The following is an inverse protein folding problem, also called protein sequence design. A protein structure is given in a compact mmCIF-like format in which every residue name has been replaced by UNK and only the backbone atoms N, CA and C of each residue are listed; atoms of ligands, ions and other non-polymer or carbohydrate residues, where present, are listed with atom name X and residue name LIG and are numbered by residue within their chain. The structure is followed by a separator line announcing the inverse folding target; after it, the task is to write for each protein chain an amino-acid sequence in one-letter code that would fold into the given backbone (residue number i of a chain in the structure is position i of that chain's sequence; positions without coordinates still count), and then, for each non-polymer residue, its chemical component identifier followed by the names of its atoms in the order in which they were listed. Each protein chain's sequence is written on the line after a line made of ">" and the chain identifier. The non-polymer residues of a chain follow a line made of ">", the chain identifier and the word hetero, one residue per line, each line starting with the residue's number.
data_IF_149991406378
#
_entry.id   IF_149991406378
#
_cell.length_a   1.000
_cell.length_b   1.000
_cell.length_c   1.000
_cell.angle_alpha   90.00
_cell.angle_beta   90.00
_cell.angle_gamma   90.00
#
_symmetry.space_group_name_H-M   'P 1'
#
loop_
_entity.id
_entity.type
_entity.pdbx_description
1 polymer ?
#
# COMPACT_ATOMS: atom_id res chain seq x y z
N UNK A 1 -21.78 1.30 9.16
CA UNK A 1 -21.03 1.28 8.48
C UNK A 1 -20.05 0.40 7.99
N UNK A 2 -20.25 -0.83 7.42
CA UNK A 2 -19.10 -1.53 7.29
C UNK A 2 -19.00 -2.55 6.05
N UNK A 3 -20.18 -1.67 5.36
CA UNK A 3 -20.82 -2.40 3.88
C UNK A 3 -19.62 -2.46 2.41
N UNK A 4 -19.65 -3.43 1.96
CA UNK A 4 -18.58 -3.84 0.76
C UNK A 4 -18.64 -4.33 -0.37
N UNK A 5 -18.91 -4.22 -1.85
CA UNK A 5 -19.28 -4.92 -2.61
C UNK A 5 -18.26 -5.06 -3.71
N UNK A 6 -17.96 -5.68 -4.79
CA UNK A 6 -17.29 -5.66 -6.01
C UNK A 6 -18.30 -6.50 -6.93
N UNK A 7 -18.75 -4.94 -8.09
CA UNK A 7 -19.67 -5.50 -9.18
C UNK A 7 -18.49 -5.20 -10.21
N UNK A 8 -17.96 -6.27 -11.48
CA UNK A 8 -16.80 -5.86 -12.13
C UNK A 8 -16.37 -5.17 -11.78
N UNK A 9 -15.41 -3.89 -12.38
CA UNK A 9 -14.20 -3.76 -11.65
C UNK A 9 -14.77 -2.14 -10.88
N UNK A 10 -15.40 -2.97 -10.28
CA UNK A 10 -16.04 -1.55 -9.16
C UNK A 10 -15.88 -1.98 -7.97
N UNK A 11 -15.32 -1.85 -6.91
CA UNK A 11 -15.99 -2.00 -5.83
C UNK A 11 -16.65 -0.52 -4.41
N UNK A 12 -17.72 -1.04 -4.49
CA UNK A 12 -18.93 0.12 -3.42
C UNK A 12 -18.47 -0.27 -2.12
N UNK A 13 -17.75 0.54 -1.00
CA UNK A 13 -17.60 0.27 0.33
C UNK A 13 -18.41 1.10 0.93
N UNK A 14 -18.54 1.18 2.28
CA UNK A 14 -18.85 2.51 3.00
C UNK A 14 -17.84 2.60 4.08
N UNK A 15 -17.35 4.20 4.24
CA UNK A 15 -16.74 4.83 4.76
C UNK A 15 -15.92 3.95 6.27
N UNK A 16 -16.46 3.24 7.11
CA UNK A 16 -16.38 2.99 8.16
C UNK A 16 -15.47 1.60 8.13
N UNK A 17 -15.58 0.69 6.65
CA UNK A 17 -14.61 -0.48 6.07
C UNK A 17 -13.00 -0.26 6.56
N UNK A 18 -12.47 -1.17 7.34
CA UNK A 18 -10.96 -1.63 7.38
C UNK A 18 -10.19 -1.74 5.68
N UNK A 19 -8.95 -0.96 5.97
CA UNK A 19 -8.31 -1.40 5.04
C UNK A 19 -7.91 -3.76 4.94
N UNK A 20 -7.41 -4.08 6.05
CA UNK A 20 -7.58 -5.37 6.03
C UNK A 20 -9.06 -6.21 5.24
N UNK A 21 -10.26 -5.38 5.64
CA UNK A 21 -11.43 -5.96 4.96
C UNK A 21 -11.84 -5.67 3.65
N UNK A 22 -11.10 -4.68 3.53
CA UNK A 22 -10.96 -4.06 1.86
C UNK A 22 -10.11 -5.45 0.94
N UNK A 23 -8.40 -5.62 1.49
CA UNK A 23 -7.85 -5.74 1.02
C UNK A 23 -8.54 -7.94 0.84
N UNK A 24 -8.88 -8.25 1.77
CA UNK A 24 -9.68 -9.73 2.05
C UNK A 24 -10.35 -9.69 0.53
N UNK A 25 -11.71 -8.70 0.07
CA UNK A 25 -12.71 -8.50 -0.70
C UNK A 25 -12.00 -8.54 -2.14
N UNK A 26 -10.62 -7.70 -1.89
CA UNK A 26 -9.99 -7.96 -3.16
C UNK A 26 -9.35 -9.01 -3.58
N UNK A 27 -8.34 -9.45 -2.51
CA UNK A 27 -7.98 -10.91 -2.74
C UNK A 27 -8.83 -11.95 -3.33
N UNK A 28 -10.26 -11.97 -2.59
CA UNK A 28 -11.36 -13.00 -3.15
C UNK A 28 -11.65 -13.20 -4.54
N UNK A 29 -11.18 -11.69 -5.23
CA UNK A 29 -12.23 -11.38 -6.38
C UNK A 29 -10.97 -11.37 -7.27
N UNK A 30 -9.73 -11.02 -7.30
CA UNK A 30 -8.32 -10.89 -8.06
C UNK A 30 -8.68 -9.52 -8.75
N UNK A 31 -8.53 -8.61 -7.84
CA UNK A 31 -8.51 -7.13 -8.16
C UNK A 31 -7.98 -6.29 -6.81
N UNK A 32 -7.61 -5.50 -7.58
CA UNK A 32 -6.39 -4.70 -6.75
C UNK A 32 -7.05 -2.63 -7.57
N UNK A 33 -6.67 -2.58 -6.05
CA UNK A 33 -6.70 -0.65 -5.94
C UNK A 33 -5.44 -0.05 -5.12
N UNK A 34 -4.47 1.18 -5.31
CA UNK A 34 -3.82 1.53 -4.62
C UNK A 34 -4.47 1.79 -3.11
N UNK A 35 -3.55 0.92 -1.97
CA UNK A 35 -3.70 1.23 -0.77
C UNK A 35 -2.48 1.26 0.24
N UNK A 36 -2.54 1.45 1.26
CA UNK A 36 -1.96 1.05 2.50
C UNK A 36 -1.30 0.00 3.31
N UNK A 37 -0.95 -0.51 3.92
CA UNK A 37 -0.57 -1.70 4.36
C UNK A 37 -1.19 -1.73 5.58
N UNK A 38 -1.85 -0.87 6.50
CA UNK A 38 -1.84 -0.86 7.72
C UNK A 38 -3.20 -1.37 7.79
N UNK A 39 -3.71 -2.61 7.79
CA UNK A 39 -5.02 -3.27 7.77
C UNK A 39 -5.71 -2.67 8.76
N UNK A 40 -5.45 -2.08 10.15
CA UNK A 40 -6.41 -1.40 10.93
C UNK A 40 -7.01 0.25 10.61
N UNK A 41 -6.51 0.90 9.48
CA UNK A 41 -6.55 2.31 8.79
C UNK A 41 -7.89 2.47 8.11
N UNK A 42 -8.88 2.98 8.85
CA UNK A 42 -10.31 3.04 7.83
C UNK A 42 -10.03 3.84 6.73
N UNK A 43 -11.23 2.88 5.54
CA UNK A 43 -10.72 3.09 4.01
C UNK A 43 -11.70 4.57 4.00
N UNK A 44 -12.62 5.08 4.87
CA UNK A 44 -12.90 6.42 4.55
C UNK A 44 -11.89 7.33 4.54
N UNK A 45 -11.25 7.56 5.61
CA UNK A 45 -9.98 8.56 5.80
C UNK A 45 -8.98 8.15 4.71
N UNK A 46 -8.77 6.73 4.48
CA UNK A 46 -7.86 6.64 3.38
C UNK A 46 -8.00 6.95 1.96
N UNK A 47 -9.11 6.55 1.26
CA UNK A 47 -9.31 6.71 -0.01
C UNK A 47 -9.79 8.55 -0.35
N UNK A 48 -10.53 9.02 0.85
CA UNK A 48 -10.83 10.49 0.67
C UNK A 48 -9.57 11.39 0.76
N UNK A 49 -8.35 10.84 1.46
CA UNK A 49 -7.39 11.96 1.28
C UNK A 49 -6.03 11.59 0.33
N UNK A 50 -5.54 10.55 0.20
CA UNK A 50 -4.37 10.35 -0.34
C UNK A 50 -4.81 8.14 -0.72
N UNK A 51 -4.35 7.83 0.06
CA UNK A 51 -4.06 6.28 0.01
C UNK A 51 -3.05 6.06 -0.73
N UNK A 52 -1.68 6.08 -0.42
CA UNK A 52 -0.51 6.18 -0.65
C UNK A 52 -0.34 4.19 -0.68
N UNK A 53 0.08 3.43 -1.88
CA UNK A 53 0.45 2.01 -1.87
C UNK A 53 2.03 2.17 -1.96
N UNK A 54 2.69 0.83 -1.45
CA UNK A 54 3.94 1.11 -1.74
C UNK A 54 4.38 0.48 -3.22
N UNK A 55 3.42 -0.25 -4.08
CA UNK A 55 4.24 -1.29 -5.36
C UNK A 55 2.64 -0.53 -6.19
N UNK A 56 2.07 -0.13 -6.15
CA UNK A 56 0.77 0.78 -7.18
C UNK A 56 0.71 2.23 -7.30
N UNK A 57 1.28 2.81 -5.95
CA UNK A 57 1.10 4.30 -6.16
C UNK A 57 2.02 5.14 -7.66
N UNK A 58 2.67 4.36 -8.09
CA UNK A 58 3.89 5.11 -9.04
C UNK A 58 3.13 5.06 -10.45
N UNK A 59 2.40 3.64 -10.34
CA UNK A 59 1.99 2.99 -11.52
C UNK A 59 0.82 3.30 -11.84
N UNK A 60 -0.38 3.33 -10.92
CA UNK A 60 -1.73 3.93 -10.92
C UNK A 60 -2.32 4.77 -10.15
N UNK A 61 -1.58 5.21 -9.47
CA UNK A 61 -1.73 6.99 -8.70
C UNK A 61 -2.07 6.24 -6.96
N UNK A 62 -2.50 6.99 -6.50
CA UNK A 62 -2.45 7.22 -5.18
C UNK A 62 -4.23 6.83 -5.32
N UNK A 63 -4.69 6.16 -4.15
CA UNK A 63 -5.97 5.48 -3.68
C UNK A 63 -7.24 6.31 -4.22
N UNK A 64 -6.99 7.67 -3.48
CA UNK A 64 -8.30 8.39 -3.91
C UNK A 64 -8.36 8.95 -5.56
N UNK A 65 -7.43 8.38 -5.94
CA UNK A 65 -7.54 8.89 -7.64
C UNK A 65 -8.31 7.88 -8.14
N UNK A 66 -8.72 6.71 -7.69
CA UNK A 66 -9.38 5.80 -7.69
C UNK A 66 -10.49 5.82 -7.11
N UNK A 67 -11.40 7.24 -7.03
CA UNK A 67 -12.58 7.28 -6.15
C UNK A 67 -13.55 8.01 -7.59
N UNK A 68 -14.40 7.09 -8.36
CA UNK A 68 -14.88 7.44 -8.98
C UNK A 68 -16.57 8.13 -9.38
N UNK A 69 -16.63 8.07 -7.42
CA UNK A 69 -18.11 8.53 -7.15
C UNK A 69 -18.41 8.08 -5.57
N UNK A 70 -19.76 8.34 -5.13
CA UNK A 70 -20.44 7.95 -4.04
C UNK A 70 -21.31 8.63 -3.85
N UNK A 71 -21.21 8.50 -2.15
CA UNK A 71 -22.48 9.65 -1.52
C UNK A 71 -22.13 10.13 -0.08
N UNK A 72 -22.91 11.42 -0.10
CA UNK A 72 -22.57 12.11 0.56
C UNK A 72 -23.96 12.95 1.38
N UNK A 73 -23.59 13.15 2.85
CA UNK A 73 -24.94 13.50 3.75
C UNK A 73 -24.34 14.72 3.76
N UNK A 74 -24.67 15.84 3.62
CA UNK A 74 -25.16 17.26 3.61
C UNK A 74 -25.11 17.96 4.61
N UNK A 75 -24.99 18.78 5.66
CA UNK A 75 -25.36 19.63 6.61
C UNK A 75 -26.69 20.07 7.32
N UNK A 76 -27.39 20.21 5.99
CA UNK A 76 -28.93 20.72 5.65
C UNK A 76 -29.38 19.04 6.13
N UNK A 77 -29.00 17.88 6.03
CA UNK A 77 -29.56 16.51 5.53
C UNK A 77 -29.72 15.95 4.28
N UNK A 78 -29.43 17.30 3.15
CA UNK A 78 -29.85 16.52 2.25
C UNK A 78 -28.64 15.59 1.88
N UNK A 79 -29.09 14.09 1.06
CA UNK A 79 -28.32 13.16 0.41
C UNK A 79 -27.88 13.21 -0.82
N UNK A 80 -27.04 13.13 -1.10
CA UNK A 80 -26.36 13.28 -2.71
C UNK A 80 -25.59 12.50 -3.56
N UNK A 81 -26.34 11.64 -4.65
CA UNK A 81 -24.64 10.66 -5.16
C UNK A 81 -24.07 11.37 -6.03
N UNK A 82 -23.14 11.54 -6.01
CA UNK A 82 -21.79 11.75 -6.50
C UNK A 82 -21.31 10.82 -7.57
N UNK A 83 -20.99 11.33 -8.93
CA UNK A 83 -20.18 10.46 -9.80
C UNK A 83 -19.38 12.13 -10.67
N UNK A 84 -19.17 11.69 -12.29
CA UNK A 84 -18.50 12.31 -12.74
C UNK A 84 -19.32 13.44 -13.16
N UNK A 85 -20.69 13.30 -13.57
CA UNK A 85 -21.78 13.91 -14.31
C UNK A 85 -22.68 14.55 -12.98
N UNK A 86 -22.36 14.56 -11.61
CA UNK A 86 -23.08 14.73 -10.75
C UNK A 86 -22.29 15.21 -9.66
N UNK A 87 -22.63 16.41 -9.85
CA UNK A 87 -21.61 16.69 -8.81
C UNK A 87 -20.15 16.72 -8.81
N UNK A 88 -19.56 16.80 -9.84
CA UNK A 88 -18.34 16.81 -10.39
C UNK A 88 -17.35 17.38 -9.16
N UNK A 89 -17.46 18.62 -8.46
CA UNK A 89 -16.83 19.52 -7.89
C UNK A 89 -16.88 18.71 -6.20
N UNK A 90 -17.47 17.92 -5.75
CA UNK A 90 -17.60 17.22 -4.78
C UNK A 90 -16.82 15.98 -4.95
N UNK A 91 -16.65 14.99 -6.10
CA UNK A 91 -16.05 14.37 -6.64
C UNK A 91 -14.58 14.73 -6.57
N UNK A 92 -14.08 15.89 -6.92
CA UNK A 92 -12.76 16.17 -6.67
C UNK A 92 -12.54 16.29 -5.55
N UNK A 93 -13.18 16.88 -4.39
CA UNK A 93 -12.98 16.90 -3.27
C UNK A 93 -12.89 15.95 -2.49
N UNK A 94 -13.97 14.50 -2.78
CA UNK A 94 -13.51 13.09 -2.27
C UNK A 94 -12.22 12.53 -2.81
N UNK A 95 -11.28 13.22 -3.71
CA UNK A 95 -10.12 12.96 -4.50
C UNK A 95 -9.02 13.33 -3.73
N UNK A 96 -8.70 13.49 -2.44
CA UNK A 96 -8.24 14.47 -1.32
C UNK A 96 -8.18 15.52 -1.00
N UNK A 97 -9.24 16.43 -1.59
CA UNK A 97 -9.59 17.71 -1.32
C UNK A 97 -10.33 17.77 -0.06
N UNK A 98 -10.14 17.34 0.91
CA UNK A 98 -11.10 17.37 2.47
C UNK A 98 -12.49 16.88 1.79
N UNK A 99 -13.03 16.14 1.58
CA UNK A 99 -14.38 15.88 1.41
C UNK A 99 -15.55 15.88 2.77
N UNK A 100 -14.72 15.64 3.96
CA UNK A 100 -15.16 16.22 5.50
C UNK A 100 -15.69 17.37 5.06
N UNK A 101 -14.89 18.33 4.72
CA UNK A 101 -15.52 19.71 4.95
C UNK A 101 -17.34 20.48 4.03
N UNK A 102 -17.45 19.64 3.08
CA UNK A 102 -18.70 19.61 2.46
C UNK A 102 -20.02 18.69 3.01
N UNK A 103 -19.61 17.45 3.64
CA UNK A 103 -20.37 17.03 4.84
C UNK A 103 -19.82 15.03 4.97
N UNK A 104 -20.58 14.48 5.18
CA UNK A 104 -20.07 13.38 5.58
C UNK A 104 -20.72 12.30 4.81
N UNK A 105 -19.12 11.65 4.16
CA UNK A 105 -19.18 10.52 2.82
C UNK A 105 -20.03 9.45 3.74
N UNK A 106 -20.88 9.03 2.94
CA UNK A 106 -21.72 7.54 3.12
C UNK A 106 -21.46 6.41 2.44
N UNK A 107 -21.02 6.23 1.22
CA UNK A 107 -20.72 5.12 0.17
C UNK A 107 -18.87 6.02 -0.82
N UNK A 108 -18.08 5.11 -0.62
CA UNK A 108 -17.14 4.98 -1.80
C UNK A 108 -17.27 3.90 -2.70
N UNK A 109 -17.26 4.88 -4.08
CA UNK A 109 -16.79 3.61 -5.61
C UNK A 109 -15.63 3.88 -5.41
N UNK A 110 -15.10 2.97 -5.94
CA UNK A 110 -13.72 2.87 -6.48
C UNK A 110 -13.48 2.19 -7.56
N UNK A 111 -12.62 2.49 -8.61
CA UNK A 111 -12.42 1.89 -9.91
C UNK A 111 -11.39 0.88 -9.37
N UNK A 112 -11.67 -0.21 -9.66
CA UNK A 112 -10.43 -1.68 -9.68
C UNK A 112 -9.83 -1.40 -10.84
N UNK A 113 -8.08 -2.46 -10.97
CA UNK A 113 -7.81 -3.04 -11.48
C UNK A 113 -7.45 -4.64 -11.34
N UNK A 114 -7.46 -5.05 -12.36
CA UNK A 114 -6.94 -6.81 -12.16
C UNK A 114 -5.62 -6.40 -11.05
N UNK A 115 -5.76 -7.76 -10.08
CA UNK A 115 -4.57 -8.15 -9.33
C UNK A 115 -3.28 -8.65 -10.29
N UNK A 116 -2.68 -7.75 -9.78
CA UNK A 116 -1.18 -7.93 -10.52
C UNK A 116 -0.66 -9.66 -10.84
N UNK A 117 -0.09 -10.20 -11.78
CA UNK A 117 -0.14 -11.43 -11.81
C UNK A 117 1.00 -11.73 -10.83
N UNK A 118 2.00 -10.73 -10.40
CA UNK A 118 3.04 -10.83 -9.48
C UNK A 118 3.73 -9.89 -8.58
N UNK A 119 4.54 -9.61 -8.13
CA UNK A 119 4.98 -8.78 -7.37
C UNK A 119 6.52 -9.22 -7.10
N UNK A 120 7.24 -8.42 -7.36
CA UNK A 120 9.31 -8.69 -7.03
C UNK A 120 9.03 -7.75 -5.79
N UNK A 121 10.08 -8.12 -4.59
CA UNK A 121 10.73 -7.15 -3.96
C UNK A 121 11.93 -7.53 -3.05
N UNK A 122 12.20 -6.79 -2.49
CA UNK A 122 14.05 -6.64 -1.71
C UNK A 122 13.63 -5.72 -0.28
N UNK A 123 14.53 -6.14 0.41
CA UNK A 123 14.43 -5.28 1.58
C UNK A 123 15.68 -5.75 2.02
N UNK A 124 16.84 -4.83 1.86
CA UNK A 124 18.53 -4.86 2.72
C UNK A 124 18.38 -3.96 3.15
N UNK A 125 18.78 -4.43 4.56
CA UNK A 125 19.48 -3.63 5.44
C UNK A 125 20.58 -2.82 5.06
N UNK A 126 21.43 -1.99 5.04
CA UNK A 126 22.19 -0.96 4.73
C UNK A 126 23.28 -0.71 5.98
N UNK A 127 24.63 -0.47 5.91
CA UNK A 127 25.24 0.53 6.81
C UNK A 127 25.55 1.75 6.32
N UNK A 128 26.47 2.39 7.03
CA UNK A 128 26.42 3.91 6.82
C UNK A 128 27.60 4.16 5.70
N UNK A 129 28.33 3.48 5.48
CA UNK A 129 28.70 3.27 4.56
C UNK A 129 28.20 3.16 3.26
N UNK A 130 27.37 2.38 3.11
CA UNK A 130 26.48 1.59 1.77
C UNK A 130 25.27 2.79 1.76
N UNK A 131 25.10 3.51 2.76
CA UNK A 131 24.30 4.89 2.23
C UNK A 131 24.99 5.61 1.82
N UNK A 132 26.19 6.60 2.29
CA UNK A 132 27.10 7.12 2.07
C UNK A 132 27.48 6.95 0.39
N UNK A 133 27.44 5.70 0.24
CA UNK A 133 27.49 5.07 -1.44
C UNK A 133 26.30 5.57 -2.21
N UNK A 134 25.08 5.14 -1.59
CA UNK A 134 23.92 5.41 -2.18
C UNK A 134 23.43 7.17 -2.44
N UNK A 135 23.82 7.96 -1.48
CA UNK A 135 23.73 9.23 -1.78
C UNK A 135 24.96 10.14 -3.02
N UNK A 136 26.37 9.88 -2.52
CA UNK A 136 27.17 10.41 -3.74
C UNK A 136 26.76 9.69 -4.99
N UNK A 137 26.55 8.57 -5.30
CA UNK A 137 26.28 7.81 -6.46
C UNK A 137 24.74 9.03 -7.09
N UNK A 138 24.24 9.49 -6.02
CA UNK A 138 22.92 10.05 -6.63
C UNK A 138 21.52 9.37 -7.04
N UNK A 139 20.97 8.28 -6.09
CA UNK A 139 20.76 7.05 -5.92
C UNK A 139 19.22 7.71 -6.03
N UNK A 140 18.41 8.77 -5.61
CA UNK A 140 17.71 9.62 -4.89
C UNK A 140 17.59 10.08 -6.67
N UNK A 141 17.98 11.06 -7.34
CA UNK A 141 17.32 11.41 -8.31
C UNK A 141 17.71 10.73 -9.73
N UNK A 142 18.47 9.50 -9.50
CA UNK A 142 18.32 8.42 -10.40
C UNK A 142 17.02 7.77 -10.37
N UNK A 143 16.39 7.67 -9.09
CA UNK A 143 15.47 6.65 -9.20
C UNK A 143 14.20 7.52 -10.06
N UNK A 144 13.95 8.66 -10.10
CA UNK A 144 13.27 8.86 -11.22
C UNK A 144 12.87 9.04 -12.12
N UNK A 145 14.07 8.15 -13.09
CA UNK A 145 14.55 7.62 -14.01
C UNK A 145 13.77 6.07 -14.27
N UNK A 146 13.56 5.52 -13.30
CA UNK A 146 13.30 4.63 -12.68
C UNK A 146 11.33 4.24 -13.48
N UNK A 147 11.46 2.96 -14.84
CA UNK A 147 9.99 2.81 -14.91
C UNK A 147 9.18 2.65 -13.52
N UNK A 148 8.03 3.28 -14.26
CA UNK A 148 6.89 3.55 -13.34
C UNK A 148 6.31 1.87 -12.07
N UNK A 149 6.72 0.98 -12.89
CA UNK A 149 6.70 0.18 -11.85
C UNK A 149 7.48 -1.10 -11.16
N UNK A 150 8.68 0.19 -10.57
CA UNK A 150 9.61 -0.14 -9.80
C UNK A 150 9.61 1.16 -8.99
N UNK A 151 9.09 0.97 -7.45
CA UNK A 151 9.28 2.08 -6.53
C UNK A 151 10.54 1.64 -5.59
N UNK A 152 11.39 2.00 -5.40
CA UNK A 152 12.47 2.36 -4.54
C UNK A 152 12.19 3.11 -3.32
N UNK A 153 12.82 2.78 -1.87
CA UNK A 153 12.97 3.28 -0.81
C UNK A 153 13.98 2.90 -0.05
N UNK A 154 14.07 4.63 1.19
CA UNK A 154 14.83 4.25 1.93
C UNK A 154 14.20 3.89 3.67
N UNK A 155 14.28 3.39 4.27
CA UNK A 155 13.34 3.10 5.47
C UNK A 155 14.28 3.34 6.74
N UNK A 156 14.06 4.17 7.48
CA UNK A 156 14.81 4.34 9.10
C UNK A 156 13.73 4.02 9.94
N UNK A 157 14.27 3.12 10.94
CA UNK A 157 13.59 2.68 12.09
C UNK A 157 14.49 2.80 13.34
N UNK A 158 14.09 2.28 14.21
CA UNK A 158 14.74 1.91 15.42
C UNK A 158 14.04 0.30 16.23
N UNK A 159 14.81 -0.76 16.30
CA UNK A 159 14.65 -1.99 16.71
C UNK A 159 14.61 -1.83 17.83
N UNK A 160 13.16 -2.33 18.84
CA UNK A 160 13.38 -2.20 20.02
C UNK A 160 14.20 -2.10 21.14
N UNK A 161 15.79 -3.33 20.63
CA UNK A 161 16.58 -3.50 21.38
C UNK A 161 17.80 -2.89 20.94
N UNK A 162 17.33 -1.99 20.35
CA UNK A 162 19.13 -1.31 19.24
C UNK A 162 19.31 0.24 19.47
N UNK A 163 20.16 0.24 19.81
CA UNK A 163 20.45 2.15 19.81
C UNK A 163 20.68 3.04 19.09
N UNK A 164 21.13 2.07 17.70
CA UNK A 164 21.65 2.83 16.13
C UNK A 164 20.53 2.42 15.52
N UNK A 165 20.02 3.60 14.91
CA UNK A 165 18.99 3.34 13.89
C UNK A 165 19.03 2.12 12.39
N UNK A 166 18.07 1.19 12.27
CA UNK A 166 18.05 0.68 10.95
C UNK A 166 18.04 1.32 10.21
N UNK A 167 18.72 1.29 9.20
CA UNK A 167 18.49 2.16 7.70
C UNK A 167 18.41 0.30 6.51
N UNK A 168 17.54 0.44 5.68
CA UNK A 168 17.01 -0.38 4.92
C UNK A 168 16.81 0.50 3.73
N UNK A 169 17.38 -0.30 2.91
CA UNK A 169 17.12 -0.23 0.84
C UNK A 169 15.68 -0.89 0.34
N UNK A 170 15.25 -0.38 -0.09
CA UNK A 170 13.65 -1.37 -0.23
C UNK A 170 13.42 -1.31 -2.12
N UNK A 171 13.32 -2.42 -1.89
CA UNK A 171 12.68 -2.46 -3.33
C UNK A 171 11.26 -2.89 -4.19
N UNK A 172 10.70 -2.32 -4.17
CA UNK A 172 9.14 -3.45 -4.58
C UNK A 172 9.18 -2.98 -6.06
N UNK A 173 8.68 -4.05 -7.10
CA UNK A 173 8.24 -3.93 -8.52
C UNK A 173 6.80 -4.94 -9.25
N UNK A 174 6.70 -4.57 -10.14
CA UNK A 174 5.55 -5.27 -11.03
C UNK A 174 5.77 -5.83 -11.41
N UNK A 175 7.28 -5.75 -12.02
CA UNK A 175 8.29 -6.71 -13.25
C UNK A 175 9.03 -7.88 -12.48
N UNK A 176 9.37 -8.94 -13.25
CA UNK A 176 10.13 -9.58 -12.76
C UNK A 176 11.28 -9.32 -12.49
N UNK A 177 11.74 -10.34 -11.26
CA UNK A 177 13.37 -10.11 -10.15
C UNK A 177 13.80 -9.52 -11.21
N UNK A 178 14.05 -10.35 -12.54
CA UNK A 178 15.14 -9.79 -13.23
C UNK A 178 15.20 -8.75 -14.56
N UNK A 179 14.02 -8.23 -14.63
CA UNK A 179 13.77 -6.96 -15.62
C UNK A 179 13.63 -5.67 -14.29
N UNK A 180 13.46 -6.41 -13.25
CA UNK A 180 13.57 -5.24 -12.37
C UNK A 180 15.33 -4.84 -12.17
N UNK A 181 16.30 -5.68 -12.12
CA UNK A 181 17.58 -5.83 -12.01
C UNK A 181 17.80 -5.79 -13.51
N UNK A 182 17.54 -5.43 -14.32
CA UNK A 182 18.27 -4.84 -15.94
C UNK A 182 17.69 -3.27 -15.74
N UNK A 183 16.16 -3.14 -15.37
CA UNK A 183 16.24 -1.74 -15.18
C UNK A 183 17.29 -1.07 -13.66
N UNK A 184 17.36 -1.67 -12.21
CA UNK A 184 18.05 -0.97 -11.36
C UNK A 184 19.74 -0.96 -12.37
N UNK A 185 20.13 -1.58 -12.73
CA UNK A 185 21.36 -1.67 -13.41
C UNK A 185 21.43 -0.63 -14.33
N UNK A 186 20.99 -0.39 -15.53
CA UNK A 186 20.07 0.78 -16.18
C UNK A 186 20.67 1.95 -15.80
N UNK A 187 19.60 2.40 -15.16
CA UNK A 187 19.38 3.59 -14.55
C UNK A 187 19.81 4.12 -12.88
N UNK A 188 20.42 2.98 -12.28
CA UNK A 188 20.72 3.21 -10.76
C UNK A 188 22.52 3.02 -11.04
N UNK A 189 22.60 2.12 -12.41
CA UNK A 189 24.22 2.42 -12.37
C UNK A 189 25.37 2.73 -11.50
N UNK A 190 26.18 1.73 -10.78
CA UNK A 190 27.34 1.62 -9.44
C UNK A 190 27.25 0.84 -8.77
N UNK A 191 28.04 1.42 -7.41
CA UNK A 191 28.11 0.64 -6.43
C UNK A 191 26.76 -0.22 -5.56
N UNK A 192 25.94 0.98 -5.51
CA UNK A 192 24.41 0.58 -5.44
C UNK A 192 23.73 -0.41 -5.64
N UNK A 193 23.58 -1.07 -6.97
CA UNK A 193 23.36 -2.41 -7.74
C UNK A 193 23.81 -3.55 -6.86
N UNK A 194 24.86 -3.38 -6.55
CA UNK A 194 25.30 -4.37 -5.48
C UNK A 194 25.30 -4.31 -4.56
N UNK A 195 24.74 -3.29 -3.72
CA UNK A 195 23.67 -3.85 -2.75
C UNK A 195 22.64 -4.87 -2.55
N UNK A 196 21.73 -5.02 -4.03
CA UNK A 196 20.75 -5.39 -4.40
C UNK A 196 21.05 -6.94 -5.23
N UNK A 197 22.30 -7.41 -5.40
CA UNK A 197 23.05 -7.99 -6.23
C UNK A 197 22.46 -9.52 -5.94
N UNK A 198 22.08 -9.65 -5.01
CA UNK A 198 22.29 -11.07 -4.48
C UNK A 198 20.39 -11.80 -5.00
N UNK A 199 20.61 -12.31 -6.10
CA UNK A 199 19.02 -12.92 -6.71
C UNK A 199 17.95 -13.61 -5.92
N UNK A 200 19.35 -14.54 -5.00
CA UNK A 200 18.19 -15.77 -4.12
C UNK A 200 17.30 -15.32 -3.11
N UNK A 201 17.95 -13.62 -2.26
CA UNK A 201 17.46 -12.36 -1.54
C UNK A 201 16.25 -11.93 -1.94
N UNK A 202 16.16 -12.24 -3.51
CA UNK A 202 14.89 -11.24 -3.84
C UNK A 202 13.39 -12.48 -3.53
N UNK A 203 12.05 -11.62 -3.77
CA UNK A 203 11.28 -12.25 -3.47
C UNK A 203 9.95 -11.85 -4.60
N UNK A 204 9.41 -12.73 -5.52
CA UNK A 204 8.31 -12.96 -6.55
C UNK A 204 7.49 -13.52 -6.53
N UNK A 205 6.80 -13.31 -5.78
CA UNK A 205 5.41 -14.27 -5.35
C UNK A 205 4.22 -12.85 -5.79
N UNK A 206 2.71 -13.45 -4.65
CA UNK A 206 1.42 -12.59 -5.53
C UNK A 206 1.49 -11.25 -4.61
N UNK A 207 0.63 -10.24 -4.61
CA UNK A 207 0.38 -9.15 -4.13
C UNK A 207 0.14 -9.49 -2.71
N UNK A 208 -0.66 -10.09 -3.09
CA UNK A 208 -1.40 -10.77 -1.16
C UNK A 208 0.13 -11.21 0.08
N UNK A 209 0.91 -11.93 -0.43
CA UNK A 209 2.17 -11.99 0.01
C UNK A 209 3.03 -11.42 0.67
N UNK A 210 3.17 -10.04 -0.48
CA UNK A 210 3.79 -8.86 -0.23
C UNK A 210 3.08 -7.95 0.66
N UNK A 211 1.88 -7.48 1.27
CA UNK A 211 1.39 -7.21 1.73
C UNK A 211 1.25 -7.91 3.27
N UNK A 212 1.23 -9.09 3.19
CA UNK A 212 1.51 -10.17 4.52
C UNK A 212 2.91 -9.46 5.03
N UNK A 213 3.34 -8.81 4.29
CA UNK A 213 4.90 -9.08 5.57
C UNK A 213 4.68 -8.69 6.82
N UNK A 214 4.97 -8.67 8.03
CA UNK A 214 5.54 -8.00 9.02
C UNK A 214 6.12 -6.62 9.37
N UNK A 215 5.71 -5.91 9.49
CA UNK A 215 6.75 -4.73 9.77
C UNK A 215 7.88 -4.85 10.43
N UNK A 216 7.91 -5.87 11.03
CA UNK A 216 9.60 -5.99 11.57
C UNK A 216 9.76 -7.37 12.13
N UNK A 217 10.82 -7.65 11.75
CA UNK A 217 11.40 -9.12 12.20
C UNK A 217 11.47 -9.06 13.73
N UNK A 218 11.62 -8.35 14.37
CA UNK A 218 11.06 -8.30 15.86
C UNK A 218 9.57 -8.66 16.47
N UNK A 219 8.81 -7.98 15.81
CA UNK A 219 7.71 -8.31 15.93
C UNK A 219 7.01 -9.70 15.17
N UNK A 220 7.60 -9.96 14.35
CA UNK A 220 7.26 -11.63 13.96
C UNK A 220 7.73 -12.62 15.47
N UNK A 221 9.06 -11.68 16.04
CA UNK A 221 9.85 -12.85 16.90
C UNK A 221 8.79 -12.64 18.09
N UNK A 222 7.77 -11.64 18.04
CA UNK A 222 7.00 -10.94 20.10
C UNK A 222 5.98 -10.51 19.18
N UNK A 223 4.63 -11.14 18.98
CA UNK A 223 3.60 -10.78 18.45
C UNK A 223 2.66 -9.88 19.47
N UNK A 224 2.76 -10.25 20.63
CA UNK A 224 1.93 -9.92 22.10
C UNK A 224 2.59 -8.57 22.42
N UNK A 225 3.40 -8.04 22.33
CA UNK A 225 4.24 -7.04 23.20
C UNK A 225 3.55 -5.17 22.62
N UNK A 226 2.96 -5.64 21.85
CA UNK A 226 2.01 -4.28 21.13
C UNK A 226 0.84 -3.81 21.64
N UNK A 227 0.82 -2.71 22.73
CA UNK A 227 0.53 -2.05 23.99
C UNK A 227 -1.02 -2.74 23.45
N UNK A 228 -2.18 -3.23 24.78
CA UNK A 228 -3.39 -3.51 24.41
C UNK A 228 -4.43 -1.71 24.09
N UNK A 229 -3.32 -0.91 24.32
CA UNK A 229 -4.75 0.37 23.53
C UNK A 229 -4.58 0.89 22.08
N UNK A 230 -3.97 0.12 21.24
CA UNK A 230 -4.41 0.29 19.92
C UNK A 230 -3.94 -0.91 19.25
N UNK A 231 -5.34 -1.08 18.31
CA UNK A 231 -5.57 -2.52 17.16
C UNK A 231 -3.77 -2.08 15.91
N UNK A 232 -3.30 -2.20 16.64
CA UNK A 232 -1.32 -2.54 15.60
C UNK A 232 -2.04 -4.15 14.85
N UNK A 233 -1.55 -3.51 13.70
CA UNK A 233 -1.94 -4.02 12.47
C UNK A 233 -1.48 -5.68 12.40
N UNK A 234 -0.74 -6.31 13.88
CA UNK A 234 -0.66 -7.61 13.68
C UNK A 234 -1.55 -8.25 14.13
N UNK A 235 -2.35 -7.80 15.34
CA UNK A 235 -4.16 -8.68 15.68
C UNK A 235 -4.35 -9.00 14.35
N UNK A 236 -4.69 -7.96 13.49
CA UNK A 236 -5.62 -8.18 12.40
C UNK A 236 -4.56 -8.99 11.15
N UNK A 237 -3.35 -9.09 11.29
CA UNK A 237 -2.39 -10.07 10.04
C UNK A 237 -3.27 -11.07 10.95
N UNK A 238 -2.98 -11.97 11.95
CA UNK A 238 -3.73 -12.99 12.48
C UNK A 238 -4.91 -13.56 12.40
N UNK A 239 -5.86 -12.36 12.14
CA UNK A 239 -7.03 -12.53 11.44
C UNK A 239 -7.07 -13.21 10.35
N UNK A 240 -6.67 -12.50 9.60
CA UNK A 240 -6.72 -13.28 7.90
C UNK A 240 -5.91 -14.38 7.87
N UNK A 241 -5.17 -14.59 9.15
CA UNK A 241 -4.42 -15.71 8.87
C UNK A 241 -5.37 -17.19 9.59
N UNK A 242 -6.28 -16.30 10.45
CA UNK A 242 -7.08 -17.67 10.87
C UNK A 242 -8.21 -17.74 10.12
N UNK A 243 -9.19 -16.65 9.23
CA UNK A 243 -9.22 -16.93 8.27
C UNK A 243 -9.02 -18.17 7.27
N UNK A 244 -7.97 -18.06 6.79
CA UNK A 244 -7.33 -19.01 5.96
C UNK A 244 -7.51 -20.20 5.97
N UNK A 245 -7.17 -20.33 7.61
CA UNK A 245 -7.14 -21.76 7.84
C UNK A 245 -8.46 -22.66 8.64
N UNK A 246 -9.65 -21.45 8.48
CA UNK A 246 -10.94 -22.07 9.16
C UNK A 246 -11.72 -22.53 7.41
N UNK A 247 -11.57 -22.04 6.03
CA UNK A 247 -11.87 -22.45 4.89
C UNK A 247 -11.29 -24.04 4.57
N UNK A 248 -10.32 -24.07 5.22
CA UNK A 248 -9.61 -25.91 5.10
C UNK A 248 -10.18 -26.47 5.57
N UNK A 249 -11.20 -26.11 7.05
CA UNK A 249 -11.48 -27.86 7.97
C UNK A 249 -13.08 -27.71 7.39
#
# INVERSE_FOLDING_TARGET
>A
MNERQINGAMLSLEPGCLLGATIDILAKNHKAVPHGDCFGVGAGGHFLTAGWDLLLARRFGLGCQAVVGGRIALWDGTILEIDKKNHSELLYAMRGGAAACAGVVTKIYLRLIDEPPRAAWRSTRINKQQLATCISHGAFSKSLRLPRDITVSFRFHFDPDQLEPVCSFNIVSLLTVEKTMEALERHLWGDVTRIVAGKTEWNEKSLLDLRLIPASGGLKKRPCKVGSGHTSGLSQQLSILLYQKLDQA
#
